data_IF_106670652988
#
_entry.id   IF_106670652988
#
_cell.length_a   1.000
_cell.length_b   1.000
_cell.length_c   1.000
_cell.angle_alpha   90.00
_cell.angle_beta   90.00
_cell.angle_gamma   90.00
#
_symmetry.space_group_name_H-M   'P 1'
#
loop_
_entity.id
_entity.type
_entity.pdbx_description
1 polymer ?
#
# COMPACT_ATOMS: atom_id res chain seq x y z
N UNK A 1 -23.72 11.57 -4.67
CA UNK A 1 -23.39 12.96 -4.90
C UNK A 1 -24.89 13.84 -3.62
N UNK A 2 -25.47 12.99 -2.77
CA UNK A 2 -26.69 14.17 -1.85
C UNK A 2 -26.08 13.97 -0.76
N UNK A 3 -24.61 13.31 -0.28
CA UNK A 3 -23.98 14.23 0.76
C UNK A 3 -23.06 15.25 0.86
N UNK A 4 -22.65 15.00 -0.60
CA UNK A 4 -21.64 16.24 -1.20
C UNK A 4 -22.45 17.53 -1.21
N UNK A 5 -23.50 17.51 -1.69
CA UNK A 5 -24.03 18.42 -1.91
C UNK A 5 -24.62 19.51 -0.47
N UNK A 6 -24.44 19.07 0.18
CA UNK A 6 -24.77 19.78 2.13
C UNK A 6 -23.69 19.87 2.86
N UNK A 7 -21.89 19.61 2.20
CA UNK A 7 -21.24 20.27 2.92
C UNK A 7 -20.86 19.47 4.10
N UNK A 8 -21.56 18.18 4.72
CA UNK A 8 -21.45 17.66 5.48
C UNK A 8 -20.42 16.44 5.95
N UNK A 9 -18.99 16.47 6.03
CA UNK A 9 -18.07 15.15 6.16
C UNK A 9 -17.84 15.75 7.60
N UNK A 10 -18.92 14.31 8.07
CA UNK A 10 -18.54 13.88 9.58
C UNK A 10 -17.14 13.78 9.72
N UNK A 11 -16.27 14.74 10.79
CA UNK A 11 -15.52 14.63 10.86
C UNK A 11 -15.07 13.66 12.25
N UNK A 12 -14.81 12.81 11.93
CA UNK A 12 -14.57 11.64 13.37
C UNK A 12 -12.96 11.99 13.45
N UNK A 13 -12.38 12.70 12.99
CA UNK A 13 -10.97 13.10 13.75
C UNK A 13 -10.54 13.62 14.75
N UNK A 14 -11.93 13.93 15.75
CA UNK A 14 -11.73 15.12 16.83
C UNK A 14 -12.18 14.68 18.20
N UNK A 15 -13.19 13.33 18.26
CA UNK A 15 -13.80 12.58 19.70
C UNK A 15 -12.54 12.02 20.41
N UNK A 16 -12.76 12.01 21.28
CA UNK A 16 -11.57 11.18 22.69
C UNK A 16 -11.52 9.94 22.07
N UNK A 17 -10.62 9.30 21.96
CA UNK A 17 -10.70 8.32 20.81
C UNK A 17 -10.91 6.96 22.00
N UNK A 18 -11.46 6.89 22.03
CA UNK A 18 -11.93 5.03 23.38
C UNK A 18 -10.63 4.03 22.34
N UNK A 19 -10.03 3.34 23.26
CA UNK A 19 -9.08 2.68 22.99
C UNK A 19 -9.42 1.45 24.18
N UNK A 20 -9.89 0.50 23.81
CA UNK A 20 -10.22 -1.21 24.59
C UNK A 20 -9.54 -1.47 23.95
N UNK A 21 -7.96 -2.51 25.04
CA UNK A 21 -7.24 -3.76 24.59
C UNK A 21 -7.44 -4.84 25.78
N UNK A 22 -8.13 -5.87 24.74
CA UNK A 22 -7.66 -6.99 25.59
C UNK A 22 -6.43 -7.62 25.25
N UNK A 23 -6.00 -7.92 26.47
CA UNK A 23 -4.36 -8.19 26.78
C UNK A 23 -4.33 -9.88 26.64
N UNK A 24 -5.06 -10.21 26.95
CA UNK A 24 -5.36 -11.82 27.24
C UNK A 24 -5.32 -12.34 25.67
N UNK A 25 -6.57 -11.69 24.59
CA UNK A 25 -6.68 -11.78 23.13
C UNK A 25 -5.72 -11.47 22.21
N UNK A 26 -4.32 -10.26 23.30
CA UNK A 26 -3.91 -8.90 22.05
C UNK A 26 -4.80 -8.23 21.26
N UNK A 27 -6.09 -8.62 21.53
CA UNK A 27 -7.02 -7.24 21.08
C UNK A 27 -6.99 -6.31 21.22
N UNK A 28 -7.25 -5.26 20.16
CA UNK A 28 -7.49 -3.42 20.46
C UNK A 28 -8.52 -3.09 19.68
N UNK A 29 -10.17 -3.01 20.41
CA UNK A 29 -10.71 -2.16 19.90
C UNK A 29 -10.63 -0.74 19.76
N UNK A 30 -10.64 0.23 18.39
CA UNK A 30 -10.96 1.83 18.53
C UNK A 30 -12.02 2.09 17.56
N UNK A 31 -12.31 3.16 17.72
CA UNK A 31 -12.81 3.96 16.72
C UNK A 31 -12.43 4.16 15.47
N UNK A 32 -13.32 4.42 14.78
CA UNK A 32 -12.61 4.14 12.99
C UNK A 32 -12.12 5.74 12.75
N UNK A 33 -11.85 6.31 13.59
CA UNK A 33 -11.33 7.68 13.04
C UNK A 33 -9.80 7.83 13.48
N UNK A 34 -9.37 7.22 14.65
CA UNK A 34 -8.00 6.87 15.29
C UNK A 34 -7.09 7.08 14.08
N UNK A 35 -6.16 7.65 13.83
CA UNK A 35 -4.68 7.86 12.92
C UNK A 35 -4.25 6.92 13.45
N UNK A 36 -3.44 6.03 12.40
CA UNK A 36 -2.60 5.03 13.00
C UNK A 36 -1.24 5.39 13.27
N UNK A 37 -0.66 6.39 13.32
CA UNK A 37 0.56 7.21 13.97
C UNK A 37 0.02 7.20 15.54
N UNK A 38 -1.15 7.73 16.02
CA UNK A 38 -1.78 7.62 17.39
C UNK A 38 -1.75 6.19 17.83
N UNK A 39 -2.55 5.42 17.04
CA UNK A 39 -2.71 4.37 17.66
C UNK A 39 -1.31 3.30 18.05
N UNK A 40 -0.74 3.35 16.82
CA UNK A 40 0.62 2.99 17.11
C UNK A 40 1.31 3.41 18.53
N UNK A 41 1.73 4.74 18.57
CA UNK A 41 2.01 4.91 20.19
C UNK A 41 1.27 4.43 21.02
N UNK A 42 -0.16 4.41 21.23
CA UNK A 42 -0.80 3.90 22.34
C UNK A 42 -0.64 2.54 22.70
N UNK A 43 -0.31 1.34 21.58
CA UNK A 43 0.06 0.11 21.39
C UNK A 43 1.46 -0.32 21.99
N UNK A 44 1.78 0.97 21.82
CA UNK A 44 3.55 0.55 22.34
C UNK A 44 3.39 0.74 23.66
N UNK A 45 2.43 1.52 24.46
CA UNK A 45 2.48 1.93 25.64
C UNK A 45 1.39 0.38 26.34
N UNK A 46 0.97 -0.28 25.69
CA UNK A 46 0.68 -1.73 26.15
C UNK A 46 1.56 -3.17 26.13
N UNK A 47 2.80 -2.28 25.56
CA UNK A 47 3.55 -3.55 24.90
C UNK A 47 2.97 -4.43 23.65
N UNK A 48 2.05 -3.98 22.93
CA UNK A 48 1.21 -4.23 21.72
C UNK A 48 2.24 -4.01 20.46
N UNK A 49 1.66 -4.47 19.35
CA UNK A 49 2.35 -3.88 17.93
C UNK A 49 1.08 -4.96 17.19
N UNK A 50 0.62 -4.07 16.08
CA UNK A 50 0.53 -4.59 14.61
C UNK A 50 1.27 -5.28 13.82
N UNK A 51 1.18 -6.49 13.70
CA UNK A 51 1.96 -7.74 12.90
C UNK A 51 2.77 -6.89 11.59
N UNK A 52 1.49 -5.88 10.94
CA UNK A 52 2.31 -5.55 9.52
C UNK A 52 1.27 -3.72 9.59
N UNK A 53 2.10 -3.19 8.91
CA UNK A 53 1.38 -2.29 8.77
C UNK A 53 1.88 -1.16 7.71
N UNK A 54 1.10 -0.45 6.66
CA UNK A 54 1.20 0.31 5.77
C UNK A 54 2.62 1.39 5.95
N UNK A 55 2.95 2.01 4.96
CA UNK A 55 4.36 3.13 5.19
C UNK A 55 3.89 4.32 5.85
N UNK A 56 2.18 4.40 5.28
CA UNK A 56 1.60 5.96 5.92
C UNK A 56 0.95 5.61 7.01
N UNK A 57 0.89 6.54 8.07
CA UNK A 57 0.40 6.67 9.45
C UNK A 57 -0.31 7.97 9.63
N UNK A 58 -0.22 8.69 8.89
CA UNK A 58 -1.15 9.64 8.42
C UNK A 58 -2.73 8.86 8.20
N UNK A 59 -3.35 8.36 8.32
CA UNK A 59 -4.37 7.41 7.93
C UNK A 59 -5.49 6.92 9.20
N UNK A 60 -6.95 7.35 8.81
CA UNK A 60 -7.37 6.80 10.05
C UNK A 60 -7.32 4.88 9.94
N UNK A 61 -7.77 4.61 11.07
CA UNK A 61 -8.20 2.97 10.99
C UNK A 61 -9.43 2.11 10.00
N UNK A 62 -10.57 3.24 9.96
CA UNK A 62 -11.22 2.80 8.94
C UNK A 62 -10.50 2.79 7.47
N UNK A 63 -9.96 3.92 7.13
CA UNK A 63 -9.77 5.02 5.61
C UNK A 63 -8.30 3.15 5.27
N UNK A 64 -7.81 2.89 6.24
CA UNK A 64 -6.35 2.11 5.87
C UNK A 64 -6.82 1.01 5.86
N UNK A 65 -7.87 -0.27 5.77
CA UNK A 65 -8.41 -0.90 5.85
C UNK A 65 -9.53 -1.09 4.57
N UNK A 66 -10.25 0.42 4.15
CA UNK A 66 -10.74 0.60 3.53
C UNK A 66 -10.89 0.14 2.30
N UNK A 67 -9.31 0.25 1.42
CA UNK A 67 -8.84 0.34 0.45
C UNK A 67 -7.81 -0.79 0.14
N UNK A 68 -7.42 -1.74 1.13
CA UNK A 68 -7.19 -2.72 1.26
C UNK A 68 -5.14 -2.63 0.94
N UNK A 69 -5.09 -1.52 2.63
CA UNK A 69 -3.36 -1.16 2.41
C UNK A 69 -2.60 -2.41 2.73
N UNK A 70 -1.67 -2.14 2.04
CA UNK A 70 -0.60 -3.23 2.67
C UNK A 70 0.79 -3.14 2.77
N UNK A 71 1.68 -3.69 3.27
CA UNK A 71 3.36 -3.71 3.26
C UNK A 71 3.48 -5.38 2.71
N UNK A 72 4.56 -5.13 2.68
CA UNK A 72 5.61 -6.35 2.04
C UNK A 72 5.57 -7.77 3.20
N UNK A 73 5.60 -8.67 2.82
CA UNK A 73 5.86 -10.34 3.58
C UNK A 73 5.21 -11.40 3.46
N UNK A 74 5.49 -12.28 2.76
CA UNK A 74 5.29 -13.81 2.33
C UNK A 74 4.31 -14.53 3.23
N UNK A 75 4.25 -14.34 4.58
CA UNK A 75 3.73 -14.85 5.60
C UNK A 75 2.30 -13.87 5.86
N UNK A 76 2.71 -12.24 5.77
CA UNK A 76 1.15 -11.95 5.77
C UNK A 76 0.58 -11.30 4.78
N UNK A 77 -0.46 -11.06 5.17
CA UNK A 77 -1.46 -10.51 4.01
C UNK A 77 -1.95 -9.26 4.15
N UNK A 78 -2.53 -8.19 3.60
CA UNK A 78 -3.04 -6.71 3.48
C UNK A 78 -2.93 -6.65 4.78
N UNK A 79 -3.53 -5.22 5.50
CA UNK A 79 -3.75 -5.13 6.21
C UNK A 79 -5.14 -4.91 7.16
N UNK A 80 -5.99 -5.24 6.18
CA UNK A 80 -7.74 -5.74 6.78
C UNK A 80 -7.70 -7.20 7.35
N UNK A 81 -6.60 -7.52 6.63
CA UNK A 81 -6.45 -9.71 7.58
C UNK A 81 -5.95 -9.90 8.71
N UNK A 82 -5.86 -8.43 9.56
CA UNK A 82 -5.52 -8.20 10.73
C UNK A 82 -7.08 -7.79 11.62
N UNK A 83 -8.64 -7.41 10.69
CA UNK A 83 -9.19 -6.87 11.44
C UNK A 83 -10.28 -8.55 11.73
N UNK A 84 -10.76 -8.39 13.23
CA UNK A 84 -11.00 -9.62 14.01
C UNK A 84 -12.80 -8.71 13.80
N UNK A 85 -13.28 -7.75 13.82
CA UNK A 85 -14.21 -7.46 14.27
C UNK A 85 -14.37 -6.01 13.78
N UNK A 86 -15.55 -5.42 13.42
CA UNK A 86 -16.35 -3.98 12.67
C UNK A 86 -17.82 -3.79 13.23
N UNK A 87 -18.09 -2.62 13.10
CA UNK A 87 -19.43 -2.23 13.19
C UNK A 87 -19.33 -0.69 12.18
N UNK A 88 -20.48 -1.16 11.70
CA UNK A 88 -21.34 -0.67 10.53
C UNK A 88 -22.43 0.36 10.88
N UNK A 89 -22.63 1.85 10.81
CA UNK A 89 -23.80 2.24 10.72
C UNK A 89 -24.04 2.24 8.82
N UNK A 90 -25.29 1.97 8.47
CA UNK A 90 -25.68 1.52 7.43
C UNK A 90 -26.78 2.64 6.71
N UNK A 91 -27.00 2.50 5.61
CA UNK A 91 -27.85 3.59 5.06
C UNK A 91 -28.93 3.98 5.72
N UNK A 92 -29.76 2.73 5.93
CA UNK A 92 -31.16 3.12 6.79
C UNK A 92 -31.06 3.30 8.41
N UNK A 93 -29.95 3.52 8.85
CA UNK A 93 -29.77 3.84 10.21
C UNK A 93 -29.06 2.91 11.10
N UNK A 94 -29.34 1.93 10.69
CA UNK A 94 -28.83 0.18 11.53
C UNK A 94 -27.92 0.26 11.85
N UNK A 95 -27.13 -0.23 13.04
CA UNK A 95 -25.44 -0.29 13.49
C UNK A 95 -25.82 -2.32 14.04
N UNK A 96 -24.87 -2.42 12.42
CA UNK A 96 -24.53 -3.94 12.42
C UNK A 96 -23.22 -3.99 12.61
N UNK A 97 -22.71 -4.96 14.09
CA UNK A 97 -21.69 -5.70 14.35
C UNK A 97 -21.08 -6.83 13.12
N UNK A 98 -19.84 -6.85 12.52
CA UNK A 98 -19.36 -7.94 11.99
C UNK A 98 -18.36 -8.37 12.18
N UNK A 99 -18.10 -9.88 12.52
CA UNK A 99 -16.57 -10.60 12.41
C UNK A 99 -17.14 -11.67 11.69
N UNK A 100 -15.80 -12.71 11.86
CA UNK A 100 -16.05 -14.77 11.37
C UNK A 100 -17.11 -14.87 11.90
N UNK A 101 -17.61 -14.74 13.17
CA UNK A 101 -18.90 -15.84 14.10
C UNK A 101 -20.46 -14.54 13.78
N UNK A 102 -20.11 -13.47 13.54
CA UNK A 102 -21.43 -12.46 13.40
C UNK A 102 -21.51 -11.99 11.83
N UNK A 103 -22.07 -11.82 11.12
CA UNK A 103 -22.48 -11.30 10.01
C UNK A 103 -21.44 -11.61 9.07
N UNK A 104 -20.63 -12.99 8.79
CA UNK A 104 -19.18 -13.39 8.32
C UNK A 104 -19.12 -13.00 6.92
N UNK A 105 -20.19 -12.72 6.22
CA UNK A 105 -20.63 -12.29 4.78
C UNK A 105 -20.22 -10.73 4.93
N UNK A 106 -20.67 -10.06 5.53
CA UNK A 106 -20.58 -8.99 5.44
C UNK A 106 -19.12 -8.31 6.30
N UNK A 107 -18.78 -9.34 7.14
CA UNK A 107 -16.87 -9.15 7.46
C UNK A 107 -16.36 -9.55 7.02
N UNK A 108 -16.55 -10.24 5.53
CA UNK A 108 -15.81 -10.59 4.31
C UNK A 108 -15.71 -9.92 3.40
N UNK A 109 -16.71 -8.73 3.31
CA UNK A 109 -16.92 -7.24 2.41
C UNK A 109 -16.35 -6.46 2.95
N UNK A 110 -16.89 -5.88 4.39
CA UNK A 110 -16.60 -5.05 4.95
C UNK A 110 -14.92 -4.63 5.18
N UNK A 111 -14.23 -5.57 4.97
CA UNK A 111 -12.97 -5.51 5.77
C UNK A 111 -11.66 -4.55 4.43
N UNK A 112 -12.59 -4.44 3.35
CA UNK A 112 -12.08 -3.81 2.12
C UNK A 112 -13.27 -3.21 1.54
N UNK A 113 -14.40 -2.35 2.36
CA UNK A 113 -15.26 -1.47 2.04
C UNK A 113 -15.41 -0.08 1.43
N UNK A 114 -14.42 0.24 1.04
CA UNK A 114 -14.50 1.58 -0.22
C UNK A 114 -15.10 2.35 0.35
N UNK A 115 -15.81 2.83 1.18
CA UNK A 115 -16.11 3.75 1.98
C UNK A 115 -17.58 3.72 1.76
N UNK A 116 -18.33 2.17 0.72
CA UNK A 116 -19.62 2.12 0.09
C UNK A 116 -21.06 1.05 0.94
N UNK A 117 -20.69 0.73 1.95
CA UNK A 117 -21.20 -0.77 2.91
C UNK A 117 -21.92 0.16 3.86
N UNK A 118 -21.14 1.54 4.34
CA UNK A 118 -21.67 1.69 5.59
C UNK A 118 -20.74 2.97 6.00
N UNK A 119 -20.60 3.67 7.23
CA UNK A 119 -20.11 3.77 7.88
C UNK A 119 -19.38 3.56 9.08
N UNK A 120 -18.24 3.20 8.69
CA UNK A 120 -17.13 2.34 9.91
C UNK A 120 -17.28 3.45 11.41
N UNK A 121 -17.92 2.27 12.58
CA UNK A 121 -17.70 3.32 14.06
C UNK A 121 -16.52 2.26 14.60
N UNK A 122 -16.33 1.44 14.23
CA UNK A 122 -15.14 0.92 15.47
C UNK A 122 -14.70 0.01 14.92
N UNK A 123 -13.45 -0.38 14.90
CA UNK A 123 -12.48 -1.48 14.60
C UNK A 123 -11.95 -2.56 15.22
N UNK A 124 -11.58 -3.67 15.34
CA UNK A 124 -11.04 -4.46 16.21
C UNK A 124 -9.85 -5.19 15.71
N UNK A 125 -8.28 -5.15 15.73
CA UNK A 125 -7.07 -5.64 15.40
C UNK A 125 -6.85 -6.56 16.27
N UNK A 126 -6.07 -7.84 15.57
CA UNK A 126 -6.03 -8.49 16.01
C UNK A 126 -4.02 -8.39 16.31
N UNK A 127 -3.34 -7.78 17.12
CA UNK A 127 -2.36 -7.31 17.54
C UNK A 127 -1.15 -8.79 17.63
N UNK A 128 0.04 -8.47 18.02
CA UNK A 128 1.68 -9.41 18.23
C UNK A 128 1.91 -8.62 19.75
N UNK A 129 2.78 -9.39 20.41
CA UNK A 129 3.73 -8.75 21.54
C UNK A 129 4.19 -7.45 20.68
N UNK A 130 4.92 -6.47 21.71
CA UNK A 130 5.81 -5.20 20.67
C UNK A 130 7.06 -5.88 20.26
N UNK A 131 7.53 -5.58 18.82
CA UNK A 131 8.86 -6.07 18.72
C UNK A 131 9.63 -5.27 17.91
N UNK A 132 10.98 -5.29 17.97
CA UNK A 132 11.70 -4.52 16.94
C UNK A 132 12.51 -5.16 15.61
N UNK A 133 12.55 -4.12 14.76
CA UNK A 133 12.60 -4.61 12.98
C UNK A 133 14.33 -4.20 12.90
N UNK A 134 15.20 -5.03 12.49
CA UNK A 134 16.16 -4.64 11.97
C UNK A 134 16.29 -4.62 10.13
N UNK A 135 16.14 -3.45 9.47
CA UNK A 135 15.89 -2.96 8.12
C UNK A 135 17.65 -3.24 7.88
N UNK A 136 17.47 -3.73 6.89
CA UNK A 136 19.06 -3.73 6.19
C UNK A 136 18.95 -3.87 4.50
N UNK A 137 19.67 -2.83 3.64
CA UNK A 137 19.68 -2.30 2.62
C UNK A 137 21.00 -2.29 2.28
N UNK A 138 21.03 -3.22 1.05
CA UNK A 138 21.87 -3.06 0.08
C UNK A 138 21.69 -3.43 -1.63
N UNK A 139 22.64 -3.28 -2.59
CA UNK A 139 22.61 -2.75 -3.80
C UNK A 139 22.91 -4.35 -4.48
N UNK A 140 22.18 -4.91 -5.26
CA UNK A 140 21.92 -6.18 -6.37
C UNK A 140 21.98 -5.41 -7.50
N UNK A 141 21.47 -6.43 -8.78
CA UNK A 141 21.06 -6.11 -9.69
C UNK A 141 19.86 -6.89 -10.28
N UNK A 142 18.80 -6.25 -10.91
CA UNK A 142 17.95 -7.03 -11.27
C UNK A 142 17.69 -8.33 -11.48
N UNK A 143 18.70 -8.78 -12.32
CA UNK A 143 18.40 -10.43 -12.97
C UNK A 143 18.84 -10.76 -11.93
N UNK A 144 19.93 -10.53 -10.96
CA UNK A 144 20.08 -11.13 -9.66
C UNK A 144 19.11 -11.71 -8.77
N UNK A 145 18.17 -10.66 -8.79
CA UNK A 145 17.32 -10.39 -7.57
C UNK A 145 16.06 -11.37 -8.00
N UNK A 146 15.95 -11.26 -9.49
CA UNK A 146 14.65 -12.18 -10.12
C UNK A 146 14.79 -14.02 -10.07
N UNK A 147 16.41 -13.99 -10.62
CA UNK A 147 16.72 -15.61 -10.66
C UNK A 147 16.97 -15.99 -9.38
N UNK A 148 17.17 -15.01 -8.36
CA UNK A 148 16.79 -15.66 -6.96
C UNK A 148 15.78 -15.33 -5.85
N UNK A 149 14.41 -15.01 -6.52
CA UNK A 149 13.46 -14.45 -6.18
C UNK A 149 12.90 -15.24 -4.54
N UNK A 150 12.61 -16.80 -5.14
CA UNK A 150 12.30 -17.30 -3.97
C UNK A 150 13.74 -17.34 -2.50
N UNK A 151 14.28 -17.48 -2.64
CA UNK A 151 15.94 -17.31 -1.56
C UNK A 151 15.31 -16.24 -0.81
N UNK A 152 15.12 -14.54 -1.80
CA UNK A 152 14.72 -13.82 -1.00
C UNK A 152 13.65 -13.85 -0.34
N UNK A 153 12.68 -14.57 -0.32
CA UNK A 153 11.32 -14.56 0.00
C UNK A 153 11.81 -15.40 1.23
N UNK A 154 12.69 -16.18 1.59
CA UNK A 154 12.60 -17.07 2.56
C UNK A 154 13.38 -16.49 3.63
N UNK A 155 14.57 -15.88 3.27
CA UNK A 155 15.45 -15.38 3.83
C UNK A 155 15.42 -14.14 4.96
N UNK A 156 14.27 -13.38 4.25
CA UNK A 156 13.61 -12.04 5.46
C UNK A 156 12.10 -12.44 5.65
N UNK A 157 11.48 -11.97 6.44
CA UNK A 157 10.68 -11.56 7.05
C UNK A 157 9.31 -10.86 5.95
N UNK A 158 10.09 -9.43 6.09
CA UNK A 158 9.61 -8.52 5.03
C UNK A 158 10.60 -8.05 3.96
N UNK A 159 10.26 -9.07 3.11
CA UNK A 159 11.23 -8.22 2.12
C UNK A 159 10.94 -7.57 0.77
N UNK A 160 11.27 -6.35 0.14
CA UNK A 160 11.16 -5.90 -0.27
C UNK A 160 12.23 -5.39 -1.44
N UNK A 161 12.07 -4.90 -2.72
CA UNK A 161 13.60 -4.04 -3.57
C UNK A 161 12.47 -2.97 -4.23
N UNK A 162 13.65 -2.05 -4.85
CA UNK A 162 13.66 -0.89 -5.41
C UNK A 162 14.29 -0.87 -6.83
N UNK A 163 13.74 -1.34 -7.93
CA UNK A 163 14.05 -1.21 -9.06
C UNK A 163 14.16 0.53 -9.85
N UNK A 164 15.12 0.12 -10.23
CA UNK A 164 15.82 1.67 -10.56
C UNK A 164 15.63 1.90 -12.24
N UNK A 165 14.48 2.07 -13.00
CA UNK A 165 14.48 2.35 -14.15
C UNK A 165 15.81 2.58 -15.16
N UNK A 166 15.61 2.00 -16.25
CA UNK A 166 17.08 2.48 -17.36
C UNK A 166 18.48 2.14 -17.08
N UNK A 167 17.98 1.05 -16.23
CA UNK A 167 19.58 0.31 -15.44
C UNK A 167 19.24 -1.34 -14.45
N UNK A 168 20.00 -1.91 -14.58
CA UNK A 168 19.80 -3.00 -13.77
C UNK A 168 20.08 -3.09 -12.16
N UNK A 169 19.94 -1.52 -11.97
CA UNK A 169 20.30 -1.14 -10.16
C UNK A 169 19.07 -1.56 -9.29
N UNK A 170 19.25 -2.42 -8.38
CA UNK A 170 18.37 -2.61 -7.36
C UNK A 170 18.47 -2.43 -6.02
N UNK A 171 17.89 -1.87 -5.46
CA UNK A 171 18.03 -1.84 -3.64
C UNK A 171 17.46 -2.90 -2.92
N UNK A 172 17.85 -3.55 -2.93
CA UNK A 172 17.59 -5.10 -1.48
C UNK A 172 16.94 -4.59 -0.37
N UNK A 173 15.86 -4.64 0.60
CA UNK A 173 15.16 -4.44 1.63
C UNK A 173 14.93 -5.55 1.95
N UNK A 174 15.81 -5.85 3.35
CA UNK A 174 15.28 -7.22 4.37
C UNK A 174 14.68 -6.40 5.55
N UNK A 175 13.81 -6.68 6.28
CA UNK A 175 13.17 -6.16 7.62
C UNK A 175 13.22 -7.77 8.58
N UNK A 176 13.72 -7.73 9.47
CA UNK A 176 13.59 -8.84 10.05
C UNK A 176 13.56 -8.78 11.52
N UNK A 177 12.37 -9.80 12.63
CA UNK A 177 12.88 -9.65 14.03
C UNK A 177 13.81 -9.75 14.82
N UNK A 178 14.36 -8.59 15.63
CA UNK A 178 15.54 -8.19 16.14
C UNK A 178 15.11 -7.88 18.01
N UNK A 179 16.17 -8.74 18.64
CA UNK A 179 16.38 -7.82 20.24
C UNK A 179 17.61 -6.88 20.10
N UNK A 180 18.39 -6.35 19.06
CA UNK A 180 19.08 -5.34 19.28
C UNK A 180 18.52 -4.02 19.70
N UNK A 181 19.05 -3.62 20.15
CA UNK A 181 18.43 -2.22 20.65
C UNK A 181 18.31 -0.96 19.50
N UNK A 182 17.30 0.14 19.79
CA UNK A 182 17.30 0.79 18.36
C UNK A 182 18.59 2.02 17.92
N UNK A 183 18.77 1.77 16.51
CA UNK A 183 20.20 2.59 16.18
C UNK A 183 19.77 2.70 14.88
N UNK A 184 20.20 3.81 14.34
CA UNK A 184 19.99 4.56 12.84
C UNK A 184 21.43 5.14 12.31
N UNK A 185 21.62 4.43 11.24
CA UNK A 185 22.70 5.19 10.48
C UNK A 185 22.02 6.68 9.74
N UNK A 186 20.79 7.06 9.34
CA UNK A 186 20.31 8.12 9.06
C UNK A 186 21.15 9.30 9.07
N UNK A 187 21.32 10.03 8.32
CA UNK A 187 22.23 11.19 8.31
C UNK A 187 21.15 12.46 7.54
N UNK A 188 20.76 13.05 8.22
CA UNK A 188 20.00 14.44 8.07
C UNK A 188 20.63 15.16 6.35
N UNK A 189 21.50 15.35 6.46
CA UNK A 189 22.39 15.59 5.71
C UNK A 189 22.30 14.63 4.07
N UNK A 190 22.74 13.71 3.90
CA UNK A 190 22.19 12.88 2.95
C UNK A 190 20.54 12.58 2.79
N UNK A 191 19.75 12.25 3.97
CA UNK A 191 18.31 12.34 3.52
C UNK A 191 17.39 13.55 3.33
N UNK A 192 17.98 14.87 3.55
CA UNK A 192 17.43 15.84 3.24
C UNK A 192 17.94 16.73 2.55
N UNK A 193 19.20 17.17 2.12
CA UNK A 193 19.43 18.55 1.45
C UNK A 193 20.12 17.53 -0.11
N UNK A 194 20.52 16.30 0.35
CA UNK A 194 20.42 15.21 -0.96
C UNK A 194 19.63 14.54 -1.73
N UNK A 195 19.30 13.56 -0.56
CA UNK A 195 18.00 12.63 -1.05
C UNK A 195 16.66 13.48 -1.13
N UNK A 196 16.48 14.35 -0.72
CA UNK A 196 15.06 15.13 -0.93
C UNK A 196 15.10 16.52 -1.91
N UNK A 197 16.24 17.59 -1.47
CA UNK A 197 16.45 19.01 -2.42
C UNK A 197 16.99 18.50 -4.04
N UNK A 198 18.27 18.20 -3.88
CA UNK A 198 18.62 17.86 -5.19
C UNK A 198 18.28 16.88 -5.87
N UNK A 199 17.66 15.57 -5.48
CA UNK A 199 16.75 14.76 -6.35
C UNK A 199 15.71 15.70 -6.86
N UNK A 200 14.46 16.53 -6.02
CA UNK A 200 13.69 17.29 -6.33
C UNK A 200 13.92 18.41 -7.93
N UNK A 201 15.06 19.33 -7.13
CA UNK A 201 15.50 19.86 -8.24
C UNK A 201 16.34 18.78 -9.81
N UNK A 202 16.69 17.79 -9.33
CA UNK A 202 17.11 17.10 -10.75
C UNK A 202 16.25 16.86 -11.43
N UNK A 203 15.09 15.89 -10.87
CA UNK A 203 13.81 15.98 -11.56
C UNK A 203 12.87 16.95 -12.16
N UNK A 204 13.10 17.98 -11.76
CA UNK A 204 12.46 19.59 -11.83
C UNK A 204 13.02 19.64 -13.73
N UNK A 205 14.21 19.71 -13.42
CA UNK A 205 15.27 19.96 -14.64
C UNK A 205 15.03 18.47 -15.70
N UNK A 206 14.44 17.27 -15.42
CA UNK A 206 14.16 16.54 -16.27
C UNK A 206 12.97 16.72 -17.30
N UNK A 207 12.35 17.71 -16.14
CA UNK A 207 11.34 17.91 -17.02
C UNK A 207 10.89 18.72 -18.32
N UNK A 208 12.25 18.97 -18.60
CA UNK A 208 12.35 20.32 -19.41
C UNK A 208 13.32 19.38 -20.83
N UNK A 209 14.55 18.18 -20.06
CA UNK A 209 14.94 17.57 -20.77
C UNK A 209 15.02 15.67 -20.06
N UNK A 210 14.49 15.45 -20.34
CA UNK A 210 13.95 14.43 -20.48
C UNK A 210 14.83 12.94 -20.60
N UNK A 211 15.89 13.21 -21.89
CA UNK A 211 16.90 12.55 -21.81
C UNK A 211 17.59 12.46 -20.85
N UNK A 212 17.81 13.34 -19.63
CA UNK A 212 18.66 13.27 -18.51
C UNK A 212 18.20 11.96 -17.62
N UNK A 213 17.04 11.46 -17.24
CA UNK A 213 15.90 11.22 -16.70
C UNK A 213 16.91 9.82 -16.55
N UNK A 214 17.58 8.80 -17.12
CA UNK A 214 18.49 7.25 -17.08
C UNK A 214 19.76 7.96 -16.34
N UNK A 215 20.45 8.60 -16.39
CA UNK A 215 21.65 9.90 -15.90
C UNK A 215 21.42 10.00 -14.60
N UNK A 216 20.08 10.73 -14.10
CA UNK A 216 19.64 10.66 -12.77
C UNK A 216 19.15 9.86 -12.16
N UNK A 217 18.91 8.96 -12.68
CA UNK A 217 18.58 7.45 -11.36
C UNK A 217 19.69 6.88 -11.70
N UNK A 218 21.15 6.73 -12.57
CA UNK A 218 21.87 6.21 -12.17
C UNK A 218 22.91 6.57 -11.15
N UNK A 219 22.99 8.35 -11.37
CA UNK A 219 23.78 9.32 -10.84
C UNK A 219 22.76 8.68 -9.14
N UNK A 220 21.76 9.00 -8.84
CA UNK A 220 20.99 9.07 -7.91
C UNK A 220 21.39 7.72 -7.09
N UNK A 221 21.36 6.49 -7.80
CA UNK A 221 21.28 5.01 -7.41
C UNK A 221 22.58 4.97 -6.90
N UNK A 222 24.12 5.46 -7.52
CA UNK A 222 25.05 5.42 -6.89
C UNK A 222 25.32 6.06 -5.62
N UNK A 223 25.17 7.74 -5.70
CA UNK A 223 25.11 8.08 -4.45
C UNK A 223 24.76 7.47 -3.12
N UNK A 224 23.53 7.03 -3.42
CA UNK A 224 22.48 6.91 -1.95
C UNK A 224 22.36 5.04 -1.35
N UNK A 225 22.66 4.47 -2.88
CA UNK A 225 21.90 3.03 -2.62
C UNK A 225 23.04 1.77 -3.16
N UNK A 226 24.48 2.30 -3.38
CA UNK A 226 25.39 1.54 -3.38
C UNK A 226 26.08 1.13 -1.96
N UNK A 227 25.67 1.61 -0.65
CA UNK A 227 26.51 1.28 0.33
C UNK A 227 25.23 0.21 0.85
N UNK A 228 25.65 -0.95 1.87
CA UNK A 228 24.83 -1.48 2.92
C UNK A 228 24.61 -0.67 3.83
N UNK A 229 23.26 -0.43 4.27
CA UNK A 229 22.98 0.39 5.60
C UNK A 229 22.52 -0.81 5.94
N UNK A 230 22.03 -0.26 7.43
CA UNK A 230 21.69 -1.21 8.75
C UNK A 230 20.57 0.35 9.41
N UNK A 231 19.37 -0.47 10.00
CA UNK A 231 18.66 0.13 10.63
C UNK A 231 17.99 -0.41 11.71
N UNK A 232 17.98 -0.09 13.03
CA UNK A 232 16.85 -0.67 13.70
C UNK A 232 15.91 0.10 15.14
N UNK A 233 14.63 0.22 14.75
CA UNK A 233 13.96 0.28 15.50
C UNK A 233 12.68 -0.73 16.19
N UNK A 234 11.47 0.15 16.80
CA UNK A 234 10.17 0.04 17.03
C UNK A 234 9.93 -0.70 15.41
N UNK A 235 9.22 -1.79 15.55
CA UNK A 235 7.98 -2.11 14.30
C UNK A 235 8.13 -1.10 13.59
N UNK A 236 6.94 -0.51 14.19
CA UNK A 236 6.37 0.53 13.27
C UNK A 236 6.90 1.75 12.99
N UNK A 237 7.94 1.94 13.23
CA UNK A 237 9.14 2.95 13.03
C UNK A 237 9.82 2.55 12.08
N UNK A 238 9.70 1.23 11.98
CA UNK A 238 10.54 0.26 10.59
C UNK A 238 9.49 0.65 9.16
N UNK A 239 8.44 0.16 9.78
CA UNK A 239 7.29 -0.01 8.65
C UNK A 239 6.90 1.60 7.95
N UNK A 240 6.90 2.68 8.77
CA UNK A 240 6.41 4.08 8.41
C UNK A 240 7.66 5.00 7.49
N UNK A 241 7.35 5.04 6.56
CA UNK A 241 7.98 6.11 6.02
C UNK A 241 7.32 7.59 5.58
N UNK A 242 8.36 8.54 6.01
CA UNK A 242 7.89 10.06 5.62
C UNK A 242 7.84 9.87 3.84
N UNK A 243 6.52 10.09 3.28
CA UNK A 243 6.23 10.61 2.10
C UNK A 243 6.06 11.98 1.44
N UNK A 244 7.52 12.36 1.58
CA UNK A 244 7.56 13.87 1.55
C UNK A 244 7.20 14.63 0.38
N UNK A 245 7.15 13.51 -0.65
CA UNK A 245 7.31 13.82 -2.25
C UNK A 245 5.12 14.19 -2.39
N UNK A 246 5.18 14.94 -3.28
CA UNK A 246 4.20 14.68 -3.99
C UNK A 246 4.07 13.75 -5.43
N UNK A 247 3.50 12.80 -5.38
CA UNK A 247 3.42 11.88 -6.51
C UNK A 247 2.27 11.47 -7.03
N UNK A 248 2.35 10.80 -8.15
CA UNK A 248 1.21 10.46 -8.85
C UNK A 248 1.98 8.86 -8.99
N UNK A 249 0.53 7.57 -8.32
CA UNK A 249 1.32 6.73 -8.01
C UNK A 249 0.24 5.77 -8.30
N UNK A 250 0.87 4.48 -9.01
CA UNK A 250 0.08 3.30 -9.60
C UNK A 250 0.29 2.08 -8.99
N UNK A 251 -0.18 1.12 -8.36
CA UNK A 251 0.18 0.18 -7.83
C UNK A 251 -1.09 -1.13 -7.92
N UNK A 252 -0.51 -2.16 -8.52
CA UNK A 252 -0.70 -3.51 -8.97
C UNK A 252 -0.30 -4.83 -8.37
N UNK A 253 -1.49 -5.86 -7.63
CA UNK A 253 -1.22 -6.98 -7.17
C UNK A 253 -1.26 -8.01 -8.83
N UNK A 254 -0.36 -8.61 -8.90
CA UNK A 254 -0.13 -9.80 -9.99
C UNK A 254 0.20 -11.36 -9.09
N UNK A 255 -0.32 -12.07 -9.42
CA UNK A 255 0.35 -13.81 -9.13
C UNK A 255 1.49 -13.85 -8.83
N UNK A 256 2.05 -14.20 -7.35
CA UNK A 256 3.66 -14.20 -7.31
C UNK A 256 4.43 -14.42 -8.23
N UNK A 257 4.41 -15.64 -8.55
CA UNK A 257 4.57 -16.53 -10.04
C UNK A 257 5.25 -15.99 -11.02
N UNK A 258 4.18 -14.80 -11.54
CA UNK A 258 4.35 -13.89 -12.41
C UNK A 258 5.20 -12.48 -12.12
N UNK A 259 6.31 -12.28 -11.30
CA UNK A 259 6.81 -11.61 -10.57
C UNK A 259 8.10 -11.20 -11.31
N UNK A 260 8.68 -12.11 -11.99
CA UNK A 260 9.61 -12.07 -13.10
C UNK A 260 9.28 -11.84 -14.41
N UNK A 261 8.38 -11.98 -14.98
CA UNK A 261 7.94 -12.21 -16.07
C UNK A 261 7.55 -10.60 -16.18
N UNK A 262 6.81 -10.30 -15.02
CA UNK A 262 6.28 -8.78 -15.08
C UNK A 262 7.33 -7.79 -15.46
N UNK A 263 8.44 -7.75 -14.74
CA UNK A 263 9.23 -6.58 -14.26
C UNK A 263 10.65 -6.76 -15.19
N UNK A 264 11.00 -8.23 -16.24
CA UNK A 264 11.27 -8.20 -17.21
C UNK A 264 10.99 -7.41 -18.32
N UNK A 265 9.23 -7.98 -18.66
CA UNK A 265 8.38 -6.85 -19.79
C UNK A 265 8.38 -5.69 -19.63
N UNK A 266 8.30 -5.19 -18.18
CA UNK A 266 8.02 -3.79 -17.96
C UNK A 266 9.89 -3.10 -18.18
N UNK A 267 10.87 -3.75 -18.06
CA UNK A 267 11.89 -3.07 -18.23
C UNK A 267 12.20 -3.22 -19.87
N UNK A 268 11.61 -4.34 -20.79
CA UNK A 268 11.97 -3.97 -22.45
C UNK A 268 10.85 -3.58 -22.72
N UNK A 269 9.72 -2.86 -22.62
CA UNK A 269 8.91 -1.52 -22.83
C UNK A 269 9.50 -0.29 -22.81
N UNK A 270 10.56 -0.41 -21.39
CA UNK A 270 11.03 1.23 -21.27
C UNK A 270 12.33 1.61 -22.03
N UNK A 271 13.59 0.14 -22.55
CA UNK A 271 14.59 -0.06 -23.41
C UNK A 271 13.71 0.73 -25.22
N UNK A 272 12.48 -0.28 -24.89
CA UNK A 272 11.79 -0.31 -26.63
C UNK A 272 11.43 0.98 -26.81
N UNK A 273 10.87 1.97 -25.70
CA UNK A 273 9.97 3.36 -26.20
C UNK A 273 11.21 4.38 -25.19
N UNK A 274 11.84 4.98 -25.98
CA UNK A 274 12.68 5.61 -25.68
C UNK A 274 11.86 7.35 -25.12
N UNK A 275 10.50 7.37 -25.43
CA UNK A 275 9.54 8.91 -25.41
C UNK A 275 9.01 8.06 -23.93
N UNK A 276 8.94 6.85 -23.46
CA UNK A 276 8.36 6.55 -22.21
C UNK A 276 9.33 6.78 -20.66
N UNK A 277 8.87 7.51 -20.06
CA UNK A 277 10.27 8.12 -19.12
C UNK A 277 10.18 7.87 -17.65
N UNK A 278 10.44 6.70 -16.78
CA UNK A 278 10.49 6.04 -15.83
C UNK A 278 11.28 7.09 -14.70
N UNK A 279 11.07 8.49 -14.21
CA UNK A 279 12.27 8.58 -13.39
C UNK A 279 12.22 8.69 -11.86
N UNK A 280 11.33 7.30 -11.33
CA UNK A 280 11.67 6.96 -9.54
C UNK A 280 11.42 5.21 -9.88
N UNK A 281 12.20 4.90 -8.73
CA UNK A 281 12.15 3.74 -8.30
C UNK A 281 10.94 2.94 -8.78
N UNK A 282 10.70 1.42 -8.83
CA UNK A 282 9.59 0.59 -9.09
C UNK A 282 10.02 -0.15 -7.52
N UNK A 283 8.80 0.19 -7.17
CA UNK A 283 8.69 -0.69 -5.87
C UNK A 283 7.98 -1.78 -6.01
N UNK A 284 8.75 -3.39 -5.27
CA UNK A 284 8.20 -4.31 -5.31
C UNK A 284 8.45 -5.01 -3.80
N UNK A 285 6.63 -5.69 -3.83
CA UNK A 285 6.25 -5.97 -2.08
C UNK A 285 5.59 -7.11 -2.77
N UNK A 286 5.50 -7.48 -1.42
CA UNK A 286 5.02 -9.37 -1.64
C UNK A 286 3.93 -9.38 -0.35
N UNK A 287 2.65 -9.59 -0.73
CA UNK A 287 2.00 -9.97 0.18
C UNK A 287 1.04 -11.40 -0.23
N UNK A 288 0.98 -12.29 1.01
CA UNK A 288 -0.04 -13.29 1.08
C UNK A 288 -1.38 -12.96 0.49
N UNK A 289 -1.79 -14.67 -0.41
CA UNK A 289 -3.46 -14.56 -0.13
C UNK A 289 -4.00 -13.88 1.04
N UNK A 290 -5.80 -13.80 0.68
CA UNK A 290 -6.79 -13.50 1.74
C UNK A 290 -7.93 -13.85 1.47
N UNK A 291 -9.14 -13.68 1.96
CA UNK A 291 -10.42 -14.31 1.64
C UNK A 291 -11.46 -12.97 1.31
N UNK A 292 -11.17 -11.74 1.60
CA UNK A 292 -11.50 -10.72 1.67
C UNK A 292 -12.53 -10.34 0.15
N UNK A 293 -13.43 -10.20 -0.24
CA UNK A 293 -14.21 -10.09 -1.25
C UNK A 293 -13.80 -8.62 -2.56
N UNK A 294 -13.15 -7.65 -1.46
CA UNK A 294 -12.07 -6.76 -3.23
C UNK A 294 -10.82 -6.80 -2.61
N UNK A 295 -9.91 -7.35 -1.59
CA UNK A 295 -8.51 -7.60 -1.74
C UNK A 295 -8.38 -7.94 -2.55
N UNK A 296 -7.25 -6.92 -3.40
CA UNK A 296 -6.08 -8.00 -4.63
C UNK A 296 -5.74 -8.92 -3.93
N UNK A 297 -5.27 -9.71 -3.32
CA UNK A 297 -4.81 -10.62 -2.78
C UNK A 297 -5.97 -11.58 -2.49
N UNK A 298 -7.18 -11.50 -2.81
CA UNK A 298 -8.26 -12.44 -2.98
C UNK A 298 -7.78 -13.73 -3.48
N UNK A 299 -7.69 -14.57 -2.23
CA UNK A 299 -7.37 -16.84 -2.51
C UNK A 299 -6.27 -17.02 -3.17
N UNK A 300 -4.97 -15.57 -3.46
CA UNK A 300 -3.51 -15.61 -4.38
C UNK A 300 -2.58 -14.74 -3.43
N UNK A 301 -1.66 -15.53 -3.25
CA UNK A 301 -0.54 -14.94 -2.62
C UNK A 301 -0.02 -13.91 -3.89
N UNK A 302 0.37 -12.54 -3.91
CA UNK A 302 0.45 -11.86 -5.04
C UNK A 302 1.71 -10.83 -4.82
N UNK A 303 2.12 -10.33 -5.49
CA UNK A 303 3.67 -9.52 -5.81
C UNK A 303 2.94 -8.53 -5.94
N UNK A 304 3.06 -7.15 -5.58
CA UNK A 304 2.45 -5.54 -5.65
C UNK A 304 3.95 -5.06 -6.63
N UNK A 305 3.73 -4.34 -7.86
CA UNK A 305 4.65 -3.68 -8.28
C UNK A 305 3.68 -1.93 -8.31
N UNK A 306 5.18 -1.50 -7.95
CA UNK A 306 4.42 0.16 -7.41
C UNK A 306 5.14 1.14 -8.51
N UNK A 307 4.88 1.52 -9.81
CA UNK A 307 5.49 2.33 -10.49
C UNK A 307 5.19 4.14 -9.70
N UNK A 308 5.76 5.19 -9.79
CA UNK A 308 6.02 6.17 -9.16
C UNK A 308 6.37 7.73 -10.10
N UNK A 309 5.76 8.35 -10.77
CA UNK A 309 5.79 9.78 -11.24
C UNK A 309 5.74 10.94 -10.43
N UNK A 310 6.66 11.31 -10.09
CA UNK A 310 7.05 12.37 -8.90
C UNK A 310 6.76 13.94 -9.41
N UNK A 311 6.09 14.53 -8.63
CA UNK A 311 5.99 15.97 -9.09
C UNK A 311 6.55 17.14 -8.42
N UNK A 312 8.15 17.56 -9.00
CA UNK A 312 8.77 18.33 -8.25
C UNK A 312 8.18 19.49 -8.15
N UNK A 313 8.27 19.96 -7.27
CA UNK A 313 7.75 21.80 -6.85
C UNK A 313 6.29 21.36 -7.28
N UNK A 314 5.18 20.31 -7.22
CA UNK A 314 3.71 20.23 -7.23
C UNK A 314 3.98 20.69 -8.82
N UNK A 315 4.45 20.57 -9.90
CA UNK A 315 4.72 20.28 -11.43
C UNK A 315 3.84 19.13 -11.97
N UNK A 316 3.00 19.16 -12.89
CA UNK A 316 2.61 17.90 -13.35
C UNK A 316 3.47 17.61 -14.61
N UNK A 317 3.78 16.32 -14.49
CA UNK A 317 4.78 15.61 -15.48
C UNK A 317 4.10 14.51 -16.70
N UNK A 318 4.28 14.56 -17.88
CA UNK A 318 4.22 14.09 -18.72
C UNK A 318 3.79 12.31 -18.17
N UNK A 319 3.18 11.46 -18.50
CA UNK A 319 3.18 10.40 -17.35
C UNK A 319 2.71 9.07 -17.95
N UNK A 320 1.04 9.80 -19.18
CA UNK A 320 0.35 8.93 -19.49
C UNK A 320 0.91 7.48 -20.80
N UNK A 321 1.55 7.85 -21.24
CA UNK A 321 2.47 6.64 -22.14
C UNK A 321 2.71 5.35 -21.41
N UNK A 322 3.59 6.14 -20.17
CA UNK A 322 4.45 4.77 -19.39
C UNK A 322 3.04 4.07 -18.66
N UNK A 323 1.99 5.09 -18.10
CA UNK A 323 1.11 4.66 -17.02
C UNK A 323 0.26 3.29 -17.92
N UNK A 324 -0.40 3.71 -19.06
CA UNK A 324 -1.55 3.22 -19.79
C UNK A 324 -0.22 1.64 -20.32
N UNK A 325 0.83 1.61 -20.69
CA UNK A 325 1.49 0.69 -20.72
C UNK A 325 1.68 -0.52 -19.91
N UNK A 326 2.38 0.03 -18.78
CA UNK A 326 2.04 -0.24 -17.44
C UNK A 326 1.06 -1.11 -16.92
N UNK A 327 -0.13 -0.46 -17.02
CA UNK A 327 -1.53 -0.80 -16.85
C UNK A 327 -2.05 -2.20 -17.76
N UNK A 328 -1.99 -1.49 -18.74
CA UNK A 328 -1.92 -2.96 -20.24
C UNK A 328 -0.80 -4.17 -19.42
N UNK A 329 0.04 -4.15 -19.08
CA UNK A 329 0.95 -5.45 -19.15
C UNK A 329 0.47 -5.66 -17.68
N UNK A 330 0.24 -5.15 -16.49
CA UNK A 330 -0.67 -5.86 -15.50
C UNK A 330 -1.63 -5.95 -15.47
N UNK A 331 -2.83 -5.70 -16.37
CA UNK A 331 -3.76 -6.59 -16.91
C UNK A 331 -3.35 -7.90 -17.70
N UNK A 332 -2.58 -7.68 -18.40
CA UNK A 332 -2.65 -9.19 -18.86
C UNK A 332 -1.63 -10.06 -18.31
N UNK A 333 -1.32 -9.56 -17.26
CA UNK A 333 -0.64 -10.72 -16.01
C UNK A 333 -1.54 -11.21 -14.98
N UNK A 334 -3.09 -10.79 -15.42
CA UNK A 334 -3.95 -11.13 -14.24
C UNK A 334 -3.78 -10.37 -12.83
N UNK A 335 -3.60 -9.12 -13.04
CA UNK A 335 -3.01 -8.33 -12.17
C UNK A 335 -4.72 -7.56 -12.00
N UNK A 336 -4.67 -7.16 -10.33
CA UNK A 336 -5.75 -6.46 -9.59
C UNK A 336 -5.07 -5.13 -9.15
N UNK A 337 -5.80 -4.26 -9.49
CA UNK A 337 -5.06 -2.60 -9.01
C UNK A 337 -5.42 -2.39 -7.48
N UNK A 338 -4.45 -1.63 -7.11
CA UNK A 338 -4.59 -0.99 -5.58
C UNK A 338 -6.07 0.06 -5.79
N UNK A 339 -6.91 -0.32 -4.41
CA UNK A 339 -7.93 0.85 -4.39
C UNK A 339 -7.60 2.28 -4.12
N UNK A 340 -6.54 2.28 -3.26
CA UNK A 340 -6.61 3.71 -3.29
C UNK A 340 -5.46 4.42 -4.27
N UNK A 341 -5.18 3.62 -5.15
CA UNK A 341 -4.23 4.30 -6.18
C UNK A 341 -5.04 4.33 -7.82
N UNK A 342 -4.34 5.31 -8.40
CA UNK A 342 -4.91 5.21 -10.02
C UNK A 342 -5.42 4.51 -10.61
N UNK A 343 -5.99 4.27 -11.46
CA UNK A 343 -6.22 3.34 -12.80
C UNK A 343 -7.26 3.77 -13.18
N UNK A 344 -7.50 2.90 -14.55
CA UNK A 344 -8.48 3.11 -15.83
C UNK A 344 -9.27 2.07 -15.95
N UNK A 345 -9.79 1.38 -15.07
CA UNK A 345 -10.65 -0.48 -14.82
C UNK A 345 -12.11 0.73 -14.44
N UNK A 346 -12.76 -0.55 -15.63
CA UNK A 346 -14.50 -0.03 -15.41
C UNK A 346 -14.98 -1.37 -14.48
N UNK A 347 -16.34 -1.19 -14.00
CA UNK A 347 -16.79 -2.45 -13.50
C UNK A 347 -17.10 -3.71 -14.10
N UNK A 348 -16.75 -3.28 -15.66
CA UNK A 348 -16.60 -5.27 -16.41
C UNK A 348 -14.96 -5.64 -16.22
N UNK A 349 -14.12 -4.89 -16.15
CA UNK A 349 -13.09 -5.06 -15.76
C UNK A 349 -12.90 -5.35 -14.23
N UNK A 350 -13.54 -5.37 -13.13
CA UNK A 350 -13.66 -6.00 -11.92
C UNK A 350 -14.38 -7.10 -11.39
N UNK A 351 -15.44 -7.41 -12.55
CA UNK A 351 -15.57 -8.39 -12.83
C UNK A 351 -15.45 -9.76 -13.38
N UNK A 352 -14.35 -9.16 -13.73
CA UNK A 352 -13.41 -10.34 -14.81
C UNK A 352 -12.37 -10.56 -13.39
N UNK A 353 -11.76 -9.26 -12.53
CA UNK A 353 -10.52 -9.36 -11.51
C UNK A 353 -10.70 -10.14 -10.91
N UNK A 354 -12.00 -9.83 -9.78
CA UNK A 354 -12.26 -10.08 -8.44
C UNK A 354 -13.27 -11.47 -8.97
N UNK A 355 -13.41 -12.61 -8.24
CA UNK A 355 -14.22 -13.64 -8.56
C UNK A 355 -15.55 -13.10 -7.06
N UNK A 356 -15.11 -12.20 -6.11
CA UNK A 356 -16.01 -12.06 -4.93
C UNK A 356 -16.82 -10.77 -5.56
N UNK A 357 -16.42 -10.10 -6.75
CA UNK A 357 -16.90 -8.69 -6.83
C UNK A 357 -18.70 -8.77 -6.91
N UNK A 358 -19.05 -9.54 -7.46
CA UNK A 358 -20.66 -9.75 -7.33
C UNK A 358 -20.95 -10.09 -6.09
N UNK A 359 -20.73 -10.75 -5.11
CA UNK A 359 -21.25 -11.23 -3.83
C UNK A 359 -21.08 -9.58 -2.94
N UNK A 360 -19.65 -9.23 -3.29
CA UNK A 360 -19.79 -7.81 -2.92
C UNK A 360 -20.69 -6.33 -2.91
N UNK A 361 -21.15 -6.52 -4.79
CA UNK A 361 -22.19 -5.94 -4.97
C UNK A 361 -23.89 -5.68 -4.38
N UNK A 362 -24.17 -7.08 -4.63
CA UNK A 362 -25.32 -7.70 -3.90
C UNK A 362 -25.15 -6.95 -2.08
N UNK A 363 -24.60 -7.22 -1.65
CA UNK A 363 -24.41 -6.75 -0.28
C UNK A 363 -24.38 -5.25 -0.20
N UNK A 364 -23.54 -4.37 -0.82
CA UNK A 364 -23.61 -3.12 -0.95
C UNK A 364 -25.14 -2.51 -1.30
N UNK A 365 -25.39 -3.06 -2.29
CA UNK A 365 -26.90 -3.05 -3.14
C UNK A 365 -28.23 -3.18 -1.71
N UNK A 366 -28.19 -4.55 -0.90
CA UNK A 366 -28.86 -4.46 0.17
C UNK A 366 -28.69 -3.70 0.93
N UNK A 367 -27.19 -3.21 1.61
CA UNK A 367 -26.97 -2.19 2.72
C UNK A 367 -27.46 -0.47 2.60
N UNK A 368 -27.12 -0.11 0.84
CA UNK A 368 -27.25 1.24 0.53
C UNK A 368 -28.24 1.60 -0.47
N UNK A 369 -29.31 0.88 -1.06
CA UNK A 369 -30.08 0.82 -2.26
C UNK A 369 -30.58 1.87 -3.09
N UNK A 370 -30.27 3.35 -1.89
CA UNK A 370 -30.09 4.36 -2.56
C UNK A 370 -29.28 5.41 -3.21
N UNK A 371 -27.99 4.33 -2.77
CA UNK A 371 -26.43 4.79 -3.01
C UNK A 371 -25.66 6.15 -2.80
N UNK A 372 -26.03 6.16 -0.89
CA UNK A 372 -26.27 7.07 -0.50
C UNK A 372 -24.38 7.41 -0.08
N UNK A 373 -23.87 6.72 -0.38
CA UNK A 373 -22.05 6.67 0.36
C UNK A 373 -21.58 6.87 -1.06
N UNK A 374 -22.86 6.21 -2.09
CA UNK A 374 -21.27 6.77 -3.62
C UNK A 374 -21.01 8.15 -3.95
N UNK A 375 -20.11 8.14 -4.40
CA UNK A 375 -18.94 9.23 -4.77
C UNK A 375 -18.90 8.54 -6.13
N UNK A 376 -18.15 9.37 -7.65
CA UNK A 376 -18.55 9.63 -9.50
C UNK A 376 -17.65 8.23 -9.73
N UNK A 377 -16.61 7.86 -8.67
CA UNK A 377 -15.56 6.78 -8.78
C UNK A 377 -16.70 5.42 -8.69
N UNK A 378 -16.94 5.43 -7.18
CA UNK A 378 -17.79 4.44 -6.77
C UNK A 378 -18.89 3.95 -8.13
N UNK A 379 -19.37 4.57 -8.29
CA UNK A 379 -20.05 5.12 -9.47
C UNK A 379 -20.02 4.10 -10.63
N UNK A 380 -18.64 4.97 -11.18
CA UNK A 380 -18.03 4.02 -12.04
C UNK A 380 -17.42 2.73 -11.73
N UNK A 381 -17.33 2.07 -10.89
CA UNK A 381 -17.07 1.07 -9.97
C UNK A 381 -18.20 -0.21 -10.25
N UNK A 382 -19.21 0.15 -9.61
CA UNK A 382 -20.12 -0.51 -9.55
C UNK A 382 -21.52 -0.55 -10.73
N UNK A 383 -21.52 0.39 -11.18
CA UNK A 383 -22.56 0.50 -12.33
C UNK A 383 -21.77 0.91 -13.27
#
# INVERSE_FOLDING_TARGET
LRLLQRGHIPSAVNAAQSLHVDKERKQVTVEAGILLSDLNAQLSSHGLALPILGAVSDVSAAGVIGTGTHNTGIKHGIMATQVVALTLLTASGEILECSKTVNPDLHQAACVHLGCLGIVLTVTFQCVPQFCLQETTFPSTLHEVLDNLESHLKKSEYFRFLWFPHSENVSVIYQNHTNKAPSSSASWLWDYAVGYYLLEFLLWISTFLPFLVPWINRFFFWLLFTGKTENVNLSYKIFNYECRFKQHVQDWAIPIEKTKEALLQLKEILQSSPKVVAHFPVEVRFARGDDILLSPCFQRDSCYINIIMYRPYGKDVPRLDYWLAYEGLMKKLGGRPHWAKAHTCTRRDFEKMYPGFQKFCSIREELDPGGMFLNAYLEKVFY
#
